data_IF_987096086191
#
_entry.id   IF_987096086191
#
_cell.length_a   1.000
_cell.length_b   1.000
_cell.length_c   1.000
_cell.angle_alpha   90.00
_cell.angle_beta   90.00
_cell.angle_gamma   90.00
#
_symmetry.space_group_name_H-M   'P 1'
#
loop_
_entity.id
_entity.type
_entity.pdbx_description
1 polymer ?
#
# COMPACT_ATOMS: atom_id res chain seq x y z
N UNK A 1 12.52 1.30 -19.56
CA UNK A 1 11.51 1.03 -19.14
C UNK A 1 11.62 1.74 -17.37
N UNK A 2 10.28 2.02 -16.90
CA UNK A 2 10.45 2.77 -15.69
C UNK A 2 9.09 1.67 -14.33
N UNK A 3 9.42 1.60 -13.40
CA UNK A 3 8.71 0.55 -12.59
C UNK A 3 8.30 1.51 -11.31
N UNK A 4 7.29 0.98 -10.54
CA UNK A 4 6.92 1.79 -9.26
C UNK A 4 6.69 0.37 -8.23
N UNK A 5 7.70 0.94 -7.19
CA UNK A 5 7.40 -0.21 -5.99
C UNK A 5 6.79 0.85 -5.56
N UNK A 6 5.70 0.18 -4.51
CA UNK A 6 4.86 1.20 -3.27
C UNK A 6 5.40 0.46 -1.95
N UNK A 7 5.67 0.93 -0.85
CA UNK A 7 6.47 0.24 0.46
C UNK A 7 4.82 0.45 1.40
N UNK A 8 4.09 -0.52 1.54
CA UNK A 8 2.69 -0.42 2.07
C UNK A 8 2.48 -1.04 3.55
N UNK A 9 4.06 -1.80 3.81
CA UNK A 9 4.13 -2.41 5.40
C UNK A 9 3.84 -1.61 6.87
N UNK A 10 4.31 -0.69 6.83
CA UNK A 10 4.40 0.07 7.77
C UNK A 10 3.08 0.33 9.01
N UNK A 11 3.16 0.11 10.42
CA UNK A 11 2.03 0.40 11.09
C UNK A 11 1.70 1.23 11.50
N UNK A 12 2.04 2.49 11.27
CA UNK A 12 1.61 3.75 11.57
C UNK A 12 0.60 3.89 12.49
N UNK A 13 1.75 4.45 13.62
CA UNK A 13 1.52 4.92 14.97
C UNK A 13 0.88 6.76 14.94
N UNK A 14 1.51 7.11 14.19
CA UNK A 14 1.94 8.42 14.59
C UNK A 14 0.21 9.19 14.37
N UNK A 15 -0.60 8.47 13.74
CA UNK A 15 -2.03 9.38 13.41
C UNK A 15 -3.02 8.11 14.09
N UNK A 16 -2.82 7.94 15.48
CA UNK A 16 -3.45 7.69 16.93
C UNK A 16 -4.53 8.88 16.85
N UNK A 17 -5.70 8.40 17.34
CA UNK A 17 -6.35 7.29 17.14
C UNK A 17 -7.16 7.33 16.10
N UNK A 18 -6.59 7.58 14.84
CA UNK A 18 -6.92 6.78 14.04
C UNK A 18 -6.50 5.66 12.73
N UNK A 19 -5.53 5.75 13.41
CA UNK A 19 -4.75 4.60 12.88
C UNK A 19 -4.65 3.72 14.08
N UNK A 20 -5.06 2.08 14.33
CA UNK A 20 -5.16 1.49 14.74
C UNK A 20 -3.99 0.08 14.10
N UNK A 21 -3.77 -1.17 14.85
CA UNK A 21 -3.08 -2.10 14.44
C UNK A 21 -3.60 -2.80 13.44
N UNK A 22 -4.75 -3.18 13.57
CA UNK A 22 -5.96 -3.53 12.15
C UNK A 22 -5.87 -2.97 11.12
N UNK A 23 -5.78 -1.75 11.28
CA UNK A 23 -6.49 -0.29 10.62
C UNK A 23 -4.94 0.82 9.94
N UNK A 24 -4.18 0.43 9.69
CA UNK A 24 -2.86 1.26 9.84
C UNK A 24 -3.08 2.54 8.53
N UNK A 25 -2.14 3.51 9.24
CA UNK A 25 -2.70 4.76 8.15
C UNK A 25 -2.59 4.68 6.63
N UNK A 26 -1.93 3.75 5.71
CA UNK A 26 -2.12 3.69 4.50
C UNK A 26 -3.77 3.34 4.01
N UNK A 27 -4.53 2.80 4.74
CA UNK A 27 -5.70 2.50 4.56
C UNK A 27 -6.90 3.70 4.87
N UNK A 28 -6.51 4.50 5.75
CA UNK A 28 -7.19 5.91 6.15
C UNK A 28 -7.49 6.09 5.10
N UNK A 29 -8.95 6.63 5.02
CA UNK A 29 -9.48 7.34 4.19
C UNK A 29 -10.07 9.07 4.63
N UNK A 30 -8.74 9.67 4.94
CA UNK A 30 -9.02 11.26 5.40
C UNK A 30 -9.33 12.04 4.44
N UNK A 31 -8.65 12.03 3.06
CA UNK A 31 -8.31 12.63 1.79
C UNK A 31 -8.62 11.99 0.33
N UNK A 32 -10.53 12.97 0.02
CA UNK A 32 -10.78 12.66 -1.15
C UNK A 32 -11.55 10.96 -1.33
N UNK A 33 -12.12 10.43 -0.15
CA UNK A 33 -13.03 9.45 0.15
C UNK A 33 -11.92 7.79 -0.10
N UNK A 34 -10.44 8.13 -0.57
CA UNK A 34 -9.72 6.83 -1.19
C UNK A 34 -8.34 6.79 0.25
N UNK A 35 -8.86 5.64 0.66
CA UNK A 35 -7.45 5.56 0.84
C UNK A 35 -6.07 6.37 0.66
N UNK A 36 -4.87 6.53 1.18
CA UNK A 36 -3.78 7.06 1.18
C UNK A 36 -2.86 6.12 0.40
N UNK A 37 -3.10 4.92 0.67
CA UNK A 37 -2.58 3.66 -0.59
C UNK A 37 -3.62 3.83 -2.18
N UNK A 38 -4.27 3.79 -1.98
CA UNK A 38 -4.89 4.41 -3.42
C UNK A 38 -4.82 5.17 -3.76
N UNK A 39 -5.17 6.68 -3.17
CA UNK A 39 -4.46 8.06 -3.59
C UNK A 39 -3.03 7.95 -3.93
N UNK A 40 -1.84 6.84 -3.64
CA UNK A 40 -0.82 6.71 -3.93
C UNK A 40 -0.35 6.06 -5.46
N UNK A 41 -1.50 4.82 -5.77
CA UNK A 41 -1.72 4.04 -7.15
C UNK A 41 -2.25 4.87 -7.79
N UNK A 42 -3.32 5.45 -7.52
CA UNK A 42 -3.91 6.88 -8.81
C UNK A 42 -3.36 7.76 -9.04
N UNK A 43 -2.21 8.38 -8.24
CA UNK A 43 -1.02 9.32 -8.59
C UNK A 43 -0.21 8.69 -9.47
N UNK A 44 0.17 7.16 -9.15
CA UNK A 44 1.19 6.88 -10.01
C UNK A 44 0.96 6.15 -11.59
N UNK A 45 -0.38 6.18 -11.57
CA UNK A 45 -0.90 5.31 -12.84
C UNK A 45 -1.07 6.38 -13.71
N UNK A 46 -0.49 7.51 -13.34
CA UNK A 46 -0.92 8.54 -14.44
C UNK A 46 0.65 8.76 -15.25
N UNK A 47 1.71 7.83 -14.85
CA UNK A 47 2.58 7.92 -15.73
C UNK A 47 3.19 6.84 -15.38
N UNK A 48 3.14 5.48 -15.01
CA UNK A 48 3.53 4.39 -14.64
C UNK A 48 2.49 3.07 -15.10
N UNK A 49 2.10 2.53 -15.92
CA UNK A 49 1.29 1.49 -15.99
C UNK A 49 1.11 0.80 -14.75
N UNK A 50 0.14 0.09 -14.40
CA UNK A 50 -0.60 -0.68 -13.74
C UNK A 50 0.01 -2.25 -13.48
N UNK A 51 0.18 -2.52 -14.87
CA UNK A 51 1.26 -3.83 -14.84
C UNK A 51 2.73 -3.38 -14.41
N UNK A 52 3.16 -2.28 -14.58
CA UNK A 52 4.82 -1.76 -13.79
C UNK A 52 4.70 -1.74 -12.34
N UNK A 53 3.84 -1.65 -11.68
CA UNK A 53 3.60 -0.99 -10.23
C UNK A 53 3.42 -2.18 -9.46
N UNK A 54 4.20 -2.40 -8.47
CA UNK A 54 4.26 -3.13 -7.54
C UNK A 54 4.25 -2.62 -5.59
N UNK A 55 3.89 -3.90 -5.09
CA UNK A 55 2.99 -3.31 -4.01
C UNK A 55 4.49 -4.21 -2.71
N UNK A 56 4.69 -4.02 -1.89
CA UNK A 56 5.24 -4.60 -0.98
C UNK A 56 4.47 -4.19 0.70
N UNK A 57 4.23 -5.44 1.16
CA UNK A 57 3.43 -5.33 2.70
C UNK A 57 3.22 -6.70 3.49
N UNK A 58 3.15 -6.20 5.06
CA UNK A 58 3.08 -7.71 5.71
C UNK A 58 1.80 -8.06 5.45
N UNK A 59 2.49 -9.53 5.54
CA UNK A 59 1.41 -10.25 5.46
C UNK A 59 0.34 -9.92 6.46
N UNK A 60 -0.59 -9.79 7.18
CA UNK A 60 -1.36 -9.22 7.81
C UNK A 60 -2.61 -7.86 7.55
N UNK A 61 -1.75 -7.62 6.27
CA UNK A 61 -2.78 -6.81 5.31
C UNK A 61 -2.91 -6.91 3.84
N UNK A 62 -2.48 -8.54 3.61
CA UNK A 62 -3.02 -9.02 2.21
C UNK A 62 -4.48 -8.70 1.93
N UNK A 63 -4.91 -8.98 2.36
CA UNK A 63 -6.21 -9.31 2.09
C UNK A 63 -7.23 -7.87 1.68
N UNK A 64 -6.76 -7.05 2.50
CA UNK A 64 -6.89 -5.27 2.36
C UNK A 64 -6.10 -5.01 1.22
N UNK A 65 -4.96 -5.09 0.94
CA UNK A 65 -4.78 -4.72 -0.21
C UNK A 65 -4.83 -5.03 -1.44
N UNK A 66 -5.44 -6.33 -1.74
CA UNK A 66 -6.05 -6.89 -2.98
C UNK A 66 -7.44 -6.26 -2.83
N UNK A 67 -8.16 -5.80 -1.73
CA UNK A 67 -9.58 -5.24 -1.65
C UNK A 67 -9.39 -4.07 -2.96
N UNK A 68 -8.39 -2.94 -2.11
CA UNK A 68 -8.01 -1.66 -2.10
C UNK A 68 -7.73 -1.45 -3.43
N UNK A 69 -7.08 -2.05 -3.65
CA UNK A 69 -5.86 -2.36 -5.40
C UNK A 69 -6.21 -3.54 -6.40
N UNK A 70 -7.68 -3.61 -6.64
CA UNK A 70 -8.04 -5.11 -7.11
C UNK A 70 -7.61 -4.52 -8.87
N UNK A 71 -7.48 -3.56 -9.00
CA UNK A 71 -7.19 -3.58 -10.18
C UNK A 71 -5.31 -3.43 -10.54
N UNK A 72 -4.87 -3.99 -9.56
CA UNK A 72 -3.44 -4.24 -9.72
C UNK A 72 -3.14 -6.11 -9.42
N UNK A 73 -2.34 -6.43 -10.74
CA UNK A 73 -2.08 -7.96 -10.63
C UNK A 73 -1.48 -8.33 -8.91
N UNK A 74 -2.56 -9.27 -9.09
CA UNK A 74 -2.11 -10.04 -7.65
C UNK A 74 -0.30 -10.60 -7.74
N UNK A 75 0.03 -11.16 -8.50
CA UNK A 75 1.80 -11.50 -8.89
C UNK A 75 2.42 -10.35 -8.36
N UNK A 76 1.69 -8.77 -8.72
CA UNK A 76 2.67 -8.05 -8.73
C UNK A 76 2.48 -7.11 -7.02
N UNK A 77 2.29 -8.26 -5.90
CA UNK A 77 1.88 -7.88 -4.72
C UNK A 77 2.92 -8.78 -3.73
N UNK A 78 3.79 -8.07 -3.18
CA UNK A 78 4.62 -8.93 -2.61
C UNK A 78 4.73 -9.32 -1.24
N UNK A 79 4.62 -10.12 -0.14
CA UNK A 79 4.33 -10.22 1.31
C UNK A 79 5.90 -10.29 1.94
N UNK A 80 6.31 -9.40 2.85
CA UNK A 80 7.70 -9.77 3.44
C UNK A 80 6.87 -10.73 4.79
N UNK A 81 7.89 -11.55 4.83
CA UNK A 81 8.13 -12.69 5.89
C UNK A 81 8.40 -12.14 7.18
N UNK A 82 8.93 -10.81 7.46
CA UNK A 82 8.74 -10.00 8.55
C UNK A 82 9.26 -8.57 8.47
N UNK A 83 8.38 -7.50 9.14
CA UNK A 83 8.60 -6.08 9.08
C UNK A 83 9.92 -5.97 9.70
N UNK A 84 11.19 -5.55 9.00
CA UNK A 84 12.72 -5.27 9.05
C UNK A 84 12.84 -3.82 8.62
N UNK A 85 11.69 -3.01 8.52
CA UNK A 85 11.46 -1.50 8.11
C UNK A 85 12.50 -1.44 6.37
N UNK A 86 12.03 -0.45 5.66
CA UNK A 86 13.25 0.23 4.95
C UNK A 86 14.47 0.11 5.32
N UNK A 87 15.60 -0.32 4.30
CA UNK A 87 17.17 -0.41 4.66
C UNK A 87 17.49 1.38 4.11
N UNK A 88 18.01 1.50 4.92
CA UNK A 88 19.05 3.30 4.42
C UNK A 88 19.72 3.67 3.87
#
# INVERSE_FOLDING_TARGET
MIYALILAGGKGTRLYPLSREKSPKQFLKIVNEKSFLRNTVDRISSIIDKQNTYVVTNKDYIDKIKDELSDINKDNIFIEPANKETAL
#
